data_IF_053800312049
#
_entry.id   IF_053800312049
#
_cell.length_a   1.000
_cell.length_b   1.000
_cell.length_c   1.000
_cell.angle_alpha   90.00
_cell.angle_beta   90.00
_cell.angle_gamma   90.00
#
_symmetry.space_group_name_H-M   'P 1'
#
loop_
_entity.id
_entity.type
_entity.pdbx_description
1 polymer ?
#
# COMPACT_ATOMS: atom_id res chain seq x y z
N UNK A 1 22.42 -25.93 8.94
CA UNK A 1 23.06 -25.78 8.99
C UNK A 1 23.34 -24.50 7.74
N UNK A 2 22.65 -22.91 7.35
CA UNK A 2 22.45 -22.69 6.20
C UNK A 2 23.97 -21.79 5.77
N UNK A 3 24.36 -22.88 4.67
CA UNK A 3 25.88 -22.07 4.16
C UNK A 3 26.28 -20.91 4.13
N UNK A 4 27.73 -20.84 4.39
CA UNK A 4 28.02 -18.92 4.27
C UNK A 4 28.15 -18.36 2.72
N UNK A 5 28.36 -19.26 1.96
CA UNK A 5 28.11 -19.29 0.71
C UNK A 5 26.27 -18.58 0.01
N UNK A 6 25.42 -19.05 1.06
CA UNK A 6 24.53 -18.84 0.33
C UNK A 6 23.88 -17.39 0.95
N UNK A 7 24.39 -16.79 2.37
CA UNK A 7 24.21 -15.37 2.18
C UNK A 7 24.56 -14.50 1.23
N UNK A 8 25.89 -14.77 1.18
CA UNK A 8 26.44 -14.06 0.23
C UNK A 8 25.76 -14.07 -1.48
N UNK A 9 25.62 -15.53 -1.59
CA UNK A 9 24.47 -15.37 -3.15
C UNK A 9 23.23 -14.25 -3.08
N UNK A 10 22.87 -14.12 -1.67
CA UNK A 10 21.56 -13.68 -1.55
C UNK A 10 21.75 -12.22 -1.48
N UNK A 11 22.92 -11.62 -0.89
CA UNK A 11 23.80 -10.34 -1.07
C UNK A 11 23.65 -10.00 -2.33
N UNK A 12 24.52 -10.55 -2.96
CA UNK A 12 24.83 -9.91 -4.41
C UNK A 12 23.42 -9.84 -5.26
N UNK A 13 22.44 -11.20 -4.77
CA UNK A 13 21.32 -10.53 -5.97
C UNK A 13 20.59 -9.45 -5.84
N UNK A 14 20.10 -9.18 -4.42
CA UNK A 14 19.46 -7.84 -3.99
C UNK A 14 20.58 -6.43 -4.07
N UNK A 15 21.95 -7.04 -4.39
CA UNK A 15 22.34 -5.50 -4.79
C UNK A 15 22.18 -4.75 -6.55
N UNK A 16 21.75 -6.57 -6.77
CA UNK A 16 21.46 -5.98 -8.00
C UNK A 16 20.46 -4.85 -8.39
N UNK A 17 19.99 -4.52 -7.72
CA UNK A 17 18.45 -3.59 -7.70
C UNK A 17 18.93 -2.45 -7.64
N UNK A 18 18.70 -1.15 -7.81
CA UNK A 18 19.18 0.35 -8.04
C UNK A 18 18.54 0.75 -6.40
N UNK A 19 19.08 1.66 -6.17
CA UNK A 19 19.07 1.84 -4.13
C UNK A 19 17.64 2.40 -4.19
N UNK A 20 17.07 3.23 -4.92
CA UNK A 20 15.41 3.87 -4.94
C UNK A 20 14.58 2.65 -5.07
N UNK A 21 14.37 1.36 -5.92
CA UNK A 21 13.89 0.36 -6.16
C UNK A 21 13.71 -0.43 -4.58
N UNK A 22 15.41 -0.61 -4.33
CA UNK A 22 15.20 -1.20 -2.94
C UNK A 22 14.44 -0.56 -1.47
N UNK A 23 14.61 0.61 -1.66
CA UNK A 23 13.77 1.51 -0.67
C UNK A 23 12.29 1.50 -0.86
N UNK A 24 12.11 1.71 -2.06
CA UNK A 24 10.65 1.57 -2.02
C UNK A 24 10.04 -0.11 -1.96
N UNK A 25 10.62 -1.11 -2.33
CA UNK A 25 10.30 -2.53 -1.95
C UNK A 25 10.38 -2.77 -0.13
N UNK A 26 11.37 -2.31 0.12
CA UNK A 26 11.11 -1.77 2.20
C UNK A 26 10.09 -0.88 2.71
N UNK A 27 9.67 -0.30 1.93
CA UNK A 27 8.44 0.64 2.18
C UNK A 27 7.07 -0.09 2.08
N UNK A 28 7.36 -1.03 0.50
CA UNK A 28 6.26 -1.58 0.55
C UNK A 28 5.93 -2.62 0.98
N UNK A 29 6.95 -3.41 1.67
CA UNK A 29 7.00 -4.31 3.09
C UNK A 29 6.14 -4.15 4.61
N UNK A 30 6.97 -3.04 5.14
CA UNK A 30 6.58 -2.17 5.53
C UNK A 30 5.14 -1.72 6.07
N UNK A 31 4.77 -1.25 4.76
CA UNK A 31 3.27 -0.96 4.64
C UNK A 31 2.68 -1.93 4.78
N UNK A 32 3.08 -3.56 4.17
CA UNK A 32 1.59 -4.86 3.69
C UNK A 32 2.04 -5.00 5.07
N UNK A 33 2.60 -5.14 6.05
CA UNK A 33 2.92 -6.06 7.49
C UNK A 33 2.27 -5.10 8.17
N UNK A 34 2.34 -3.84 8.18
CA UNK A 34 1.19 -2.82 9.32
C UNK A 34 -0.34 -3.08 8.98
N UNK A 35 -0.76 -3.05 7.14
CA UNK A 35 -1.72 -2.95 6.86
C UNK A 35 -2.31 -4.62 6.91
N UNK A 36 -1.19 -5.16 6.61
CA UNK A 36 -1.91 -7.13 6.86
C UNK A 36 -2.63 -7.56 8.03
N UNK A 37 -2.51 -7.27 9.11
CA UNK A 37 -3.02 -7.30 10.61
C UNK A 37 -4.64 -6.09 10.13
N UNK A 38 -5.01 -4.77 10.01
CA UNK A 38 -5.55 -4.35 10.22
C UNK A 38 -6.62 -4.49 9.18
N UNK A 39 -6.33 -5.03 7.95
CA UNK A 39 -7.40 -5.35 6.98
C UNK A 39 -7.86 -6.36 6.70
N UNK A 40 -7.00 -7.55 7.71
CA UNK A 40 -7.82 -8.49 7.82
C UNK A 40 -8.59 -9.21 9.25
N UNK A 41 -8.00 -8.40 10.23
CA UNK A 41 -8.35 -8.69 11.63
C UNK A 41 -9.16 -7.50 11.71
N UNK A 42 -9.65 -6.63 11.45
CA UNK A 42 -10.55 -5.65 11.80
C UNK A 42 -11.67 -6.31 12.08
N UNK A 43 -12.40 -6.54 11.22
CA UNK A 43 -13.61 -6.90 10.95
C UNK A 43 -13.98 -8.39 12.05
N UNK A 44 -12.95 -9.03 12.61
CA UNK A 44 -12.86 -10.02 13.92
C UNK A 44 -12.95 -9.20 15.29
N UNK A 45 -12.27 -8.62 15.07
CA UNK A 45 -12.23 -7.70 16.12
C UNK A 45 -13.33 -6.64 16.58
N UNK A 46 -13.54 -6.07 15.87
CA UNK A 46 -14.97 -5.45 15.65
C UNK A 46 -16.36 -5.90 16.34
N UNK A 47 -16.45 -6.93 15.83
CA UNK A 47 -17.32 -8.00 16.03
C UNK A 47 -17.16 -8.63 17.52
N UNK A 48 -16.18 -8.77 17.44
CA UNK A 48 -15.78 -9.22 19.06
C UNK A 48 -15.95 -8.13 19.79
N UNK A 49 -16.45 -6.51 19.77
CA UNK A 49 -16.24 -5.67 21.08
C UNK A 49 -17.92 -5.39 20.77
N UNK A 50 -18.70 -6.42 19.96
CA UNK A 50 -20.25 -5.86 19.53
C UNK A 50 -20.74 -5.39 18.66
N UNK A 51 -19.99 -4.53 17.89
CA UNK A 51 -20.50 -3.99 16.52
C UNK A 51 -21.07 -5.09 15.63
N UNK A 52 -22.34 -4.51 15.14
CA UNK A 52 -23.27 -5.23 14.63
C UNK A 52 -22.36 -5.42 13.17
N UNK A 53 -22.79 -6.53 12.08
CA UNK A 53 -22.10 -6.38 10.94
C UNK A 53 -22.19 -5.27 9.82
N UNK A 54 -23.21 -4.92 9.97
CA UNK A 54 -24.25 -3.60 9.25
C UNK A 54 -22.82 -2.78 9.36
N UNK A 55 -22.79 -2.05 10.80
CA UNK A 55 -22.04 -0.91 11.02
C UNK A 55 -20.25 -1.67 10.80
N UNK A 56 -19.99 -2.71 10.78
CA UNK A 56 -18.45 -2.37 10.16
C UNK A 56 -18.71 -2.48 8.67
N UNK A 57 -19.66 -2.84 7.74
CA UNK A 57 -19.90 -3.08 5.94
C UNK A 57 -20.17 -1.55 6.37
N UNK A 58 -20.51 -0.69 6.62
CA UNK A 58 -20.74 0.78 6.34
C UNK A 58 -19.10 1.31 6.63
N UNK A 59 -18.55 0.95 7.87
CA UNK A 59 -17.33 1.28 7.91
C UNK A 59 -16.26 1.43 6.41
N UNK A 60 -16.26 0.43 5.93
CA UNK A 60 -15.51 -0.33 4.90
C UNK A 60 -16.25 0.01 3.49
N UNK A 61 -17.16 0.52 3.54
CA UNK A 61 -18.13 0.74 2.41
C UNK A 61 -17.58 2.66 2.61
N UNK A 62 -17.37 3.33 3.14
CA UNK A 62 -16.96 4.66 3.66
C UNK A 62 -15.58 4.56 3.20
N UNK A 63 -14.72 4.20 3.57
CA UNK A 63 -13.53 3.53 3.50
C UNK A 63 -12.97 3.40 2.10
N UNK A 64 -13.70 2.47 1.21
CA UNK A 64 -13.81 2.44 0.00
C UNK A 64 -14.03 3.45 -0.72
N UNK A 65 -15.11 3.99 -0.71
CA UNK A 65 -15.36 6.15 -0.88
C UNK A 65 -14.41 6.92 -0.99
N UNK A 66 -14.10 6.79 -0.22
CA UNK A 66 -12.99 8.13 0.31
C UNK A 66 -11.78 7.63 -0.51
N UNK A 67 -11.38 6.28 -0.17
CA UNK A 67 -9.82 5.69 -0.52
C UNK A 67 -10.16 5.81 -2.05
N UNK A 68 -11.36 6.18 -3.22
CA UNK A 68 -11.42 6.09 -4.51
C UNK A 68 -11.23 7.53 -4.39
N UNK A 69 -11.95 8.62 -3.82
CA UNK A 69 -11.87 9.88 -4.34
C UNK A 69 -10.32 10.38 -3.91
N UNK A 70 -9.59 9.72 -2.73
CA UNK A 70 -8.27 10.73 -2.61
C UNK A 70 -7.28 9.45 -3.93
N UNK A 71 -7.42 8.30 -3.98
CA UNK A 71 -6.52 7.86 -5.23
C UNK A 71 -6.66 8.83 -6.56
N UNK A 72 -7.67 9.06 -6.76
CA UNK A 72 -8.32 10.32 -7.65
C UNK A 72 -7.18 11.66 -7.75
N UNK A 73 -7.14 11.86 -6.56
CA UNK A 73 -6.40 13.38 -6.34
C UNK A 73 -5.10 13.00 -6.07
N UNK A 74 -4.50 12.00 -5.90
CA UNK A 74 -2.88 11.21 -5.83
C UNK A 74 -2.67 11.30 -7.21
N UNK A 75 -3.50 10.71 -7.77
CA UNK A 75 -3.14 10.73 -9.33
C UNK A 75 -2.63 12.01 -9.77
N UNK A 76 -3.75 12.49 -9.76
CA UNK A 76 -3.30 14.37 -10.63
C UNK A 76 -2.74 14.48 -10.07
N UNK A 77 -1.73 14.73 -8.71
CA UNK A 77 -0.80 15.32 -8.03
C UNK A 77 0.29 14.69 -8.87
N UNK A 78 0.60 13.29 -8.52
CA UNK A 78 1.73 12.52 -9.17
C UNK A 78 1.94 13.55 -10.73
N UNK A 79 1.20 13.06 -11.33
CA UNK A 79 1.15 13.64 -13.02
C UNK A 79 1.67 15.04 -12.98
N UNK A 80 1.10 15.96 -12.26
CA UNK A 80 1.48 17.58 -12.07
C UNK A 80 2.67 17.32 -11.76
N UNK A 81 3.16 16.78 -10.48
CA UNK A 81 4.32 17.42 -9.41
C UNK A 81 5.32 16.35 -9.31
N UNK A 82 4.98 15.21 -10.18
CA UNK A 82 5.91 13.43 -10.02
C UNK A 82 6.93 13.53 -8.52
N UNK A 83 6.03 13.87 -7.52
CA UNK A 83 6.90 13.86 -6.10
C UNK A 83 6.31 12.81 -5.17
N UNK A 84 6.51 11.44 -4.98
CA UNK A 84 6.15 10.81 -4.28
C UNK A 84 6.41 11.00 -2.44
N UNK A 85 7.13 11.12 -2.47
CA UNK A 85 7.30 11.60 -0.83
C UNK A 85 6.67 11.89 -0.11
N UNK A 86 5.70 12.86 -0.19
CA UNK A 86 5.03 13.92 -0.05
C UNK A 86 3.45 13.06 0.26
N UNK A 87 3.19 12.51 -0.81
CA UNK A 87 1.90 11.28 -0.45
C UNK A 87 1.96 9.73 0.10
N UNK A 88 3.71 9.44 -0.11
CA UNK A 88 3.88 8.59 1.12
C UNK A 88 3.89 9.31 2.60
N UNK A 89 4.58 10.67 2.50
CA UNK A 89 4.56 10.48 4.02
C UNK A 89 3.15 11.35 4.63
N UNK A 90 2.14 12.01 3.64
CA UNK A 90 0.64 11.59 4.02
C UNK A 90 -0.30 10.68 4.40
N UNK A 91 0.26 9.92 3.76
CA UNK A 91 -0.36 8.06 3.84
C UNK A 91 0.43 7.87 5.17
N UNK A 92 1.27 8.09 5.29
CA UNK A 92 1.85 7.35 7.12
C UNK A 92 1.17 8.30 7.89
N UNK A 93 0.74 9.17 7.83
CA UNK A 93 0.29 10.12 9.10
C UNK A 93 -1.20 9.67 8.90
N UNK A 94 -2.06 9.86 8.08
CA UNK A 94 -3.17 9.49 7.69
C UNK A 94 -3.57 8.37 8.42
N UNK A 95 -2.81 6.86 7.82
CA UNK A 95 -2.68 5.81 8.64
C UNK A 95 -2.15 5.72 10.43
N UNK A 96 -1.38 6.30 10.51
CA UNK A 96 -1.48 6.70 12.17
C UNK A 96 -2.48 7.24 12.67
N UNK A 97 -3.08 7.91 12.59
CA UNK A 97 -4.55 8.56 12.74
C UNK A 97 -5.90 7.40 12.55
N UNK A 98 -6.27 6.53 11.67
CA UNK A 98 -6.80 6.00 11.76
C UNK A 98 -6.60 4.80 12.92
N UNK A 99 -4.91 4.68 12.74
CA UNK A 99 -5.09 3.31 13.91
C UNK A 99 -4.81 4.09 15.29
N UNK A 100 -4.75 4.95 15.63
CA UNK A 100 -5.32 5.43 16.74
C UNK A 100 -6.81 6.05 17.08
N UNK A 101 -7.75 6.21 15.80
CA UNK A 101 -8.80 6.47 16.42
C UNK A 101 -9.50 4.69 16.69
N UNK A 102 -8.83 3.82 15.68
CA UNK A 102 -9.41 2.40 15.68
C UNK A 102 -9.17 1.82 17.05
N UNK A 103 -7.96 2.03 18.29
CA UNK A 103 -7.58 1.73 18.99
C UNK A 103 -8.56 2.29 20.19
N UNK A 104 -8.76 3.48 20.31
CA UNK A 104 -10.16 4.09 20.79
C UNK A 104 -11.64 3.84 20.76
N UNK A 105 -11.36 3.42 19.33
CA UNK A 105 -12.86 2.70 18.95
C UNK A 105 -13.45 2.30 20.06
N UNK A 106 -14.50 2.07 20.54
CA UNK A 106 -15.82 1.72 21.46
C UNK A 106 -17.17 1.56 20.64
N UNK A 107 -17.54 2.55 19.66
CA UNK A 107 -18.48 2.47 19.03
C UNK A 107 -18.79 3.08 17.56
N UNK A 108 -19.98 2.36 16.73
CA UNK A 108 -19.87 2.66 15.41
C UNK A 108 -19.21 4.04 15.00
N UNK A 109 -19.65 5.26 15.90
CA UNK A 109 -19.43 6.86 15.22
C UNK A 109 -17.80 6.79 15.06
N UNK A 110 -17.18 6.31 16.15
CA UNK A 110 -15.31 6.25 16.16
C UNK A 110 -14.82 5.70 15.07
N UNK A 111 -15.63 4.01 15.20
CA UNK A 111 -14.80 3.32 14.21
C UNK A 111 -15.27 3.96 12.92
N UNK A 112 -16.82 4.00 12.25
CA UNK A 112 -15.92 4.74 11.04
C UNK A 112 -15.51 6.21 10.78
N UNK A 113 -15.05 6.76 11.24
CA UNK A 113 -14.17 7.88 11.44
C UNK A 113 -12.40 7.19 11.02
N UNK A 114 -12.21 6.25 11.86
CA UNK A 114 -10.87 5.66 11.67
C UNK A 114 -10.99 4.81 10.24
N UNK A 115 -12.40 4.27 10.03
CA UNK A 115 -12.04 3.24 8.56
C UNK A 115 -12.13 4.58 7.73
N UNK A 116 -12.41 6.01 7.65
CA UNK A 116 -12.34 6.80 6.36
C UNK A 116 -10.98 7.10 6.45
N UNK A 117 -10.24 7.75 7.79
CA UNK A 117 -9.11 7.56 7.51
C UNK A 117 -7.79 6.23 6.75
N UNK A 118 -8.74 4.95 7.24
CA UNK A 118 -8.07 4.17 6.69
C UNK A 118 -8.22 4.27 5.00
N UNK A 119 -9.62 4.26 4.68
CA UNK A 119 -9.12 4.93 3.18
C UNK A 119 -8.38 5.66 2.02
N UNK A 120 -8.84 7.01 3.49
CA UNK A 120 -7.94 7.89 2.48
C UNK A 120 -6.42 7.58 2.84
N UNK A 121 -5.91 7.34 4.04
CA UNK A 121 -4.86 6.64 3.38
C UNK A 121 -4.20 5.73 2.90
N UNK A 122 -4.89 4.61 2.32
CA UNK A 122 -4.62 3.78 1.39
C UNK A 122 -4.58 4.43 0.10
N UNK A 123 -5.33 5.30 -0.65
CA UNK A 123 -5.88 6.03 -1.39
C UNK A 123 -4.65 6.73 -2.10
N UNK A 124 -4.14 7.51 -1.04
CA UNK A 124 -2.93 8.34 -1.12
C UNK A 124 -1.57 7.19 -1.31
N UNK A 125 -1.78 6.48 -0.89
CA UNK A 125 -0.64 5.68 -0.51
C UNK A 125 0.00 4.85 -2.09
N UNK A 126 -1.73 4.17 -2.45
CA UNK A 126 -1.22 2.52 -3.38
C UNK A 126 -0.83 3.73 -4.71
N UNK A 127 -1.46 5.14 -5.18
CA UNK A 127 -0.95 5.65 -6.67
C UNK A 127 0.55 5.74 -6.49
N UNK A 128 0.94 6.37 -5.04
CA UNK A 128 2.18 7.06 -4.86
C UNK A 128 3.24 5.52 -5.21
N UNK A 129 3.04 4.18 -4.37
CA UNK A 129 3.71 3.26 -4.44
C UNK A 129 3.83 2.95 -5.65
N UNK A 130 2.58 2.89 -6.45
CA UNK A 130 2.90 1.93 -7.85
C UNK A 130 3.25 2.75 -8.85
N UNK A 131 2.94 3.68 -8.38
CA UNK A 131 4.44 5.10 -9.32
C UNK A 131 5.72 4.80 -9.64
N UNK A 132 6.34 4.52 -8.04
CA UNK A 132 7.29 4.75 -8.12
C UNK A 132 8.51 3.51 -8.79
N UNK A 133 7.60 2.50 -8.64
CA UNK A 133 8.13 1.14 -9.43
C UNK A 133 8.94 1.33 -10.78
N UNK A 134 8.33 1.91 -12.15
CA UNK A 134 8.68 1.92 -12.99
C UNK A 134 9.60 3.22 -13.08
N UNK A 135 9.76 4.28 -12.10
CA UNK A 135 10.51 5.52 -12.27
C UNK A 135 11.92 4.99 -11.70
N UNK A 136 11.88 3.63 -10.86
CA UNK A 136 13.24 3.72 -10.32
C UNK A 136 13.76 2.29 -10.97
N UNK A 137 12.77 1.42 -11.79
CA UNK A 137 13.75 0.63 -11.79
C UNK A 137 14.87 -0.02 -12.95
N UNK A 138 15.01 1.47 -13.60
CA UNK A 138 16.11 1.56 -14.24
C UNK A 138 17.52 1.07 -14.17
N UNK A 139 18.60 0.35 -14.08
CA UNK A 139 18.08 -0.39 -15.65
C UNK A 139 17.91 -2.13 -15.94
N UNK A 140 16.91 -2.19 -14.73
CA UNK A 140 16.53 -3.28 -14.75
C UNK A 140 14.94 -3.51 -15.07
N UNK A 141 14.54 -4.82 -16.15
CA UNK A 141 13.04 -4.98 -16.80
C UNK A 141 12.07 -4.41 -15.25
N UNK A 142 10.97 -3.59 -15.61
CA UNK A 142 10.00 -3.53 -15.48
C UNK A 142 8.90 -4.48 -14.52
N UNK A 143 9.34 -5.61 -15.03
CA UNK A 143 8.63 -6.78 -14.85
C UNK A 143 9.33 -7.05 -13.61
N UNK A 144 10.72 -7.80 -13.65
CA UNK A 144 11.53 -8.12 -12.66
C UNK A 144 10.99 -6.91 -11.13
N UNK A 145 10.73 -5.41 -11.56
CA UNK A 145 11.08 -4.57 -10.49
C UNK A 145 9.26 -4.89 -9.90
N UNK A 146 8.76 -4.89 -10.52
CA UNK A 146 6.97 -5.20 -10.00
C UNK A 146 6.98 -6.66 -9.65
N UNK A 147 7.98 -7.68 -9.78
CA UNK A 147 7.84 -8.74 -9.37
C UNK A 147 8.16 -9.06 -8.03
N UNK A 148 9.61 -7.80 -7.66
CA UNK A 148 10.25 -7.88 -6.72
C UNK A 148 9.54 -7.20 -5.58
N UNK A 149 8.47 -6.04 -6.04
CA UNK A 149 7.84 -5.19 -5.15
C UNK A 149 6.86 -5.76 -4.50
N UNK A 150 6.10 -6.93 -5.58
CA UNK A 150 4.93 -7.48 -5.36
C UNK A 150 4.91 -8.63 -4.35
N UNK A 151 6.27 -9.82 -4.30
CA UNK A 151 6.47 -10.09 -3.62
C UNK A 151 6.72 -9.84 -2.42
N UNK A 152 7.40 -8.36 -2.16
CA UNK A 152 8.04 -8.66 -1.05
C UNK A 152 6.58 -7.95 0.36
N UNK A 153 5.80 -6.86 -0.61
CA UNK A 153 4.22 -7.39 -0.43
C UNK A 153 3.38 -8.03 0.28
N UNK A 154 3.54 -9.36 -0.12
CA UNK A 154 2.60 -10.53 -0.39
C UNK A 154 3.42 -11.20 1.35
N UNK A 155 4.57 -11.04 1.51
CA UNK A 155 5.52 -11.41 2.17
C UNK A 155 5.03 -10.68 3.62
N UNK A 156 5.02 -9.26 3.86
CA UNK A 156 4.43 -8.43 4.37
C UNK A 156 3.19 -8.37 5.24
N UNK A 157 1.91 -8.80 3.92
CA UNK A 157 0.94 -9.20 4.26
C UNK A 157 0.94 -10.49 5.04
N UNK A 158 1.43 -11.40 4.68
CA UNK A 158 1.71 -12.69 5.14
C UNK A 158 2.04 -12.66 6.64
N UNK A 159 3.29 -12.27 7.34
CA UNK A 159 3.90 -11.94 8.18
C UNK A 159 2.99 -10.98 9.55
N UNK A 160 2.22 -9.63 8.87
CA UNK A 160 1.81 -8.85 9.38
C UNK A 160 -0.11 -9.77 10.18
N UNK A 161 -0.56 -10.12 8.76
CA UNK A 161 -1.34 -11.21 9.05
C UNK A 161 -1.62 -12.31 10.44
N UNK A 162 -0.26 -13.08 10.08
CA UNK A 162 0.12 -13.93 10.97
C UNK A 162 0.43 -13.29 12.37
N UNK A 163 1.42 -12.34 12.48
CA UNK A 163 1.82 -11.95 13.77
C UNK A 163 0.59 -11.19 14.35
N UNK A 164 -0.22 -10.05 13.58
CA UNK A 164 -1.60 -10.14 14.12
C UNK A 164 -2.51 -11.33 14.85
N UNK A 165 -2.68 -11.89 13.90
CA UNK A 165 -3.14 -13.10 15.06
C UNK A 165 -3.05 -13.53 15.81
N UNK A 166 -1.81 -13.70 16.29
CA UNK A 166 -1.04 -14.35 17.24
C UNK A 166 -1.23 -13.05 18.22
N UNK A 167 -0.90 -11.70 18.28
CA UNK A 167 -0.97 -10.68 19.10
C UNK A 167 -2.44 -10.15 19.35
N UNK A 168 -3.14 -10.60 18.73
CA UNK A 168 -4.35 -10.21 19.42
C UNK A 168 -4.88 -11.69 19.64
N UNK A 169 -4.62 -12.73 19.74
CA UNK A 169 -5.16 -13.94 20.90
C UNK A 169 -4.24 -13.54 22.15
N UNK A 170 -2.86 -13.48 22.31
CA UNK A 170 -2.27 -13.36 23.23
C UNK A 170 -2.26 -12.29 24.07
N UNK A 171 -1.94 -10.82 23.60
CA UNK A 171 -1.60 -9.88 24.38
C UNK A 171 -2.82 -9.01 24.40
N UNK A 172 -3.53 -8.32 23.41
CA UNK A 172 -4.77 -7.65 23.33
C UNK A 172 -4.85 -7.37 22.11
N UNK A 173 -6.91 -7.38 21.68
CA UNK A 173 -7.51 -7.19 20.44
C UNK A 173 -7.14 -6.62 19.11
N UNK A 174 -6.63 -4.94 20.17
CA UNK A 174 -6.50 -3.93 19.45
C UNK A 174 -4.41 -3.88 18.86
N UNK A 175 -3.86 -4.46 19.22
CA UNK A 175 -2.53 -4.50 19.12
C UNK A 175 -2.01 -4.33 17.60
N UNK A 176 -3.26 -5.14 16.79
CA UNK A 176 -2.53 -4.72 15.52
C UNK A 176 -2.28 -3.24 14.92
N UNK A 177 -3.38 -2.50 15.32
CA UNK A 177 -3.10 -1.32 15.51
C UNK A 177 -1.94 -0.52 15.65
N UNK A 178 -1.71 -0.95 16.93
CA UNK A 178 -0.36 -0.75 17.12
C UNK A 178 1.05 -1.10 16.42
N UNK A 179 0.62 -2.41 15.74
CA UNK A 179 1.65 -2.77 14.96
C UNK A 179 1.64 -1.79 13.60
N UNK A 180 0.88 -1.09 12.85
CA UNK A 180 0.22 -0.28 12.12
C UNK A 180 1.19 1.13 12.26
N UNK A 181 0.83 1.36 13.38
CA UNK A 181 1.51 2.88 13.71
C UNK A 181 2.73 2.66 13.57
N UNK A 182 3.62 1.61 14.13
CA UNK A 182 4.93 1.33 14.24
C UNK A 182 5.72 1.34 13.29
N UNK A 183 4.57 0.30 12.14
CA UNK A 183 5.60 0.59 10.27
C UNK A 183 5.39 1.65 10.00
N UNK A 184 4.56 2.70 9.99
CA UNK A 184 3.77 3.37 9.97
C UNK A 184 5.41 4.56 9.97
N UNK A 185 5.21 4.66 11.32
CA UNK A 185 7.07 5.42 11.79
C UNK A 185 8.46 4.80 11.17
N UNK A 186 8.41 3.92 11.06
CA UNK A 186 9.66 3.28 10.50
C UNK A 186 9.45 3.47 8.44
N UNK A 187 8.19 3.24 8.24
CA UNK A 187 8.13 4.66 6.43
C UNK A 187 8.93 5.50 6.77
N UNK A 188 7.98 6.82 7.52
CA UNK A 188 8.47 7.82 7.50
C UNK A 188 9.61 8.42 7.83
N UNK A 189 10.46 7.74 8.91
CA UNK A 189 12.03 7.38 9.16
C UNK A 189 12.85 7.28 7.54
N UNK A 190 12.00 6.04 6.97
CA UNK A 190 13.12 5.70 5.60
C UNK A 190 12.66 6.77 4.55
N UNK A 191 12.08 7.40 4.70
CA UNK A 191 11.55 8.42 3.20
C UNK A 191 12.31 9.75 3.93
N UNK A 192 12.18 10.34 4.70
CA UNK A 192 12.33 11.41 5.53
C UNK A 192 14.50 11.26 5.69
N UNK A 193 14.91 9.83 5.72
CA UNK A 193 16.34 9.90 5.58
C UNK A 193 16.97 9.66 4.50
N UNK A 194 16.12 9.21 3.40
CA UNK A 194 16.41 8.96 1.92
C UNK A 194 15.79 10.19 0.82
N UNK A 195 15.44 11.01 1.39
CA UNK A 195 14.74 11.94 0.52
C UNK A 195 15.22 12.28 -0.78
N UNK A 196 16.86 13.03 -0.96
CA UNK A 196 16.78 13.04 -2.33
C UNK A 196 16.68 11.82 -3.04
N UNK A 197 17.31 10.00 -2.73
CA UNK A 197 17.02 9.22 -3.50
C UNK A 197 15.32 8.48 -4.43
N UNK A 198 15.08 9.08 -3.29
CA UNK A 198 13.18 9.21 -4.06
C UNK A 198 12.52 10.59 -5.09
N UNK A 199 13.47 11.02 -5.28
CA UNK A 199 13.22 12.74 -5.88
C UNK A 199 13.10 12.27 -7.86
N UNK A 200 12.16 11.70 -8.37
CA UNK A 200 11.55 11.87 -9.27
C UNK A 200 12.18 12.93 -10.60
N UNK A 201 13.25 12.94 -11.22
CA UNK A 201 13.17 14.08 -12.48
C UNK A 201 12.02 13.36 -13.52
N UNK A 202 11.10 14.49 -13.53
CA UNK A 202 9.74 14.40 -14.23
C UNK A 202 10.04 14.50 -15.77
N UNK A 203 11.00 15.51 -16.43
CA UNK A 203 11.66 15.83 -17.46
C UNK A 203 12.33 14.16 -17.95
N UNK A 204 13.03 13.66 -17.25
CA UNK A 204 13.93 12.63 -17.80
C UNK A 204 12.78 11.61 -18.17
N UNK A 205 12.05 11.44 -16.97
CA UNK A 205 11.53 10.38 -16.95
C UNK A 205 10.23 10.54 -18.30
N UNK A 206 9.64 11.63 -18.46
CA UNK A 206 8.96 12.01 -19.50
C UNK A 206 9.78 12.01 -21.14
N UNK A 207 10.50 12.42 -21.07
CA UNK A 207 11.56 11.93 -22.43
C UNK A 207 12.00 10.67 -22.89
N UNK A 208 12.12 10.01 -21.47
CA UNK A 208 12.28 8.33 -21.49
C UNK A 208 11.17 7.79 -22.05
N UNK A 209 9.99 7.80 -21.46
CA UNK A 209 8.39 7.46 -21.54
C UNK A 209 8.31 7.99 -23.89
N UNK A 210 8.65 9.15 -23.77
CA UNK A 210 8.20 9.63 -25.02
C UNK A 210 9.05 9.09 -26.58
N UNK A 211 10.30 8.43 -25.85
CA UNK A 211 11.14 7.75 -27.12
C UNK A 211 10.28 6.05 -27.23
N UNK A 212 9.62 5.95 -28.55
CA UNK A 212 8.72 5.89 -28.67
C UNK A 212 7.80 5.41 -29.25
N UNK A 213 6.82 5.03 -27.78
CA UNK A 213 6.11 3.97 -28.58
C UNK A 213 4.80 5.34 -28.43
N UNK A 214 5.01 5.32 -30.15
CA UNK A 214 3.73 5.89 -30.75
C UNK A 214 2.21 6.20 -29.55
N UNK A 215 1.60 6.88 -29.12
CA UNK A 215 0.86 7.31 -28.39
C UNK A 215 -0.45 6.98 -29.08
N UNK A 216 -0.56 5.34 -29.35
CA UNK A 216 -2.01 4.72 -30.06
C UNK A 216 -2.83 5.47 -28.49
N UNK A 217 -2.82 6.54 -28.62
CA UNK A 217 -4.63 6.98 -27.66
C UNK A 217 -5.18 5.83 -27.52
N UNK A 218 -5.35 5.58 -25.92
CA UNK A 218 -6.22 4.34 -25.76
C UNK A 218 -7.69 4.82 -26.52
N UNK A 219 -7.89 4.62 -26.97
CA UNK A 219 -9.41 4.77 -27.54
C UNK A 219 -10.04 3.97 -27.25
N UNK A 220 -11.12 4.55 -26.24
CA UNK A 220 -12.02 3.41 -25.63
C UNK A 220 -12.78 3.06 -26.01
N UNK A 221 -12.34 1.38 -26.22
CA UNK A 221 -13.27 0.82 -27.78
C UNK A 221 -13.85 0.09 -26.90
N UNK A 222 -15.12 -0.33 -27.19
CA UNK A 222 -15.96 -1.76 -26.50
C UNK A 222 -15.46 -2.70 -25.80
N UNK A 223 -13.97 -3.26 -26.69
CA UNK A 223 -13.21 -4.18 -25.59
C UNK A 223 -12.51 -3.71 -24.65
N UNK A 224 -12.35 -2.28 -24.29
CA UNK A 224 -12.11 -1.57 -23.05
C UNK A 224 -12.75 -2.01 -22.24
N UNK A 225 -14.15 -1.12 -22.19
CA UNK A 225 -15.17 -1.41 -21.34
C UNK A 225 -16.05 -2.56 -20.85
N UNK A 226 -15.80 -3.72 -21.91
CA UNK A 226 -15.64 -5.18 -21.33
C UNK A 226 -14.64 -5.77 -20.37
N UNK A 227 -12.98 -5.65 -21.00
CA UNK A 227 -13.08 -5.35 -20.02
C UNK A 227 -12.86 -5.11 -18.51
N UNK A 228 -12.66 -3.85 -18.49
CA UNK A 228 -13.01 -2.79 -17.24
C UNK A 228 -14.22 -3.63 -16.23
N UNK A 229 -15.33 -4.20 -17.01
CA UNK A 229 -16.65 -4.66 -16.25
C UNK A 229 -16.40 -5.57 -16.36
N UNK A 230 -15.50 -6.67 -16.73
CA UNK A 230 -15.11 -8.22 -16.80
C UNK A 230 -14.41 -8.24 -15.15
N UNK A 231 -13.48 -7.11 -14.94
CA UNK A 231 -12.02 -7.20 -13.36
C UNK A 231 -13.22 -6.55 -12.55
N UNK A 232 -14.16 -5.83 -12.90
CA UNK A 232 -15.67 -5.53 -11.88
C UNK A 232 -16.10 -6.62 -11.56
N UNK A 233 -16.80 -7.42 -11.92
CA UNK A 233 -17.34 -8.30 -11.90
C UNK A 233 -16.79 -9.90 -11.13
N UNK A 234 -15.61 -10.23 -11.51
CA UNK A 234 -14.43 -10.88 -10.58
C UNK A 234 -13.92 -10.46 -9.23
N UNK A 235 -13.60 -9.35 -9.11
CA UNK A 235 -13.66 -8.42 -8.01
C UNK A 235 -14.73 -8.23 -6.84
N UNK A 236 -16.05 -8.14 -7.48
CA UNK A 236 -16.64 -8.47 -6.76
C UNK A 236 -17.53 -9.25 -6.34
N UNK A 237 -17.75 -10.41 -6.84
CA UNK A 237 -17.03 -12.15 -6.95
C UNK A 237 -16.43 -12.44 -6.00
N UNK A 238 -15.42 -12.01 -5.99
CA UNK A 238 -14.34 -12.57 -4.85
C UNK A 238 -14.28 -11.81 -3.35
N UNK A 239 -15.23 -10.41 -3.15
CA UNK A 239 -15.09 -9.91 -2.07
C UNK A 239 -16.75 -10.64 -1.51
N UNK A 240 -17.74 -11.47 -1.91
CA UNK A 240 -18.73 -12.15 -1.79
C UNK A 240 -18.62 -13.39 -1.12
N UNK A 241 -17.45 -14.18 -1.08
CA UNK A 241 -16.72 -15.22 -0.71
C UNK A 241 -15.90 -15.04 0.51
#
# INVERSE_FOLDING_TARGET
>A
MISPNSFQISKNWWMQFPYPLRLITKIRFYAAFGAGGVIYLTSLIFNNIGLSATDIGLGFTISAIIGTVTRFFTGNYLNKKGKIQFPLIASSILSIAASLFLIFSRETFLYIIGQSFVGAAAGIYWPAAEFGVPCFCYPIDTRKAYALVRSSEALGIFLGVFLGGFMTNFLYSKSIFVNDIFCMFVITYLISRNNSSITINLENFQKKLLNPIKQEQLRWNKNSAIIVLSILLITTSLALI
#
